data_IF_930530739883
#
_entry.id   IF_930530739883
#
_cell.length_a   1.000
_cell.length_b   1.000
_cell.length_c   1.000
_cell.angle_alpha   90.00
_cell.angle_beta   90.00
_cell.angle_gamma   90.00
#
_symmetry.space_group_name_H-M   'P 1'
#
loop_
_entity.id
_entity.type
_entity.pdbx_description
1 polymer ?
#
# COMPACT_ATOMS: atom_id res chain seq x y z
N UNK A 1 21.66 0.03 3.98
CA UNK A 1 20.64 1.28 4.17
C UNK A 1 19.35 0.44 3.92
N UNK A 2 18.69 0.65 5.22
CA UNK A 2 17.59 -0.01 5.46
C UNK A 2 16.54 0.07 4.61
N UNK A 3 15.87 -0.39 3.58
CA UNK A 3 15.02 -0.27 2.56
C UNK A 3 13.68 0.04 2.86
N UNK A 4 13.51 -0.69 4.60
CA UNK A 4 12.06 -1.33 5.53
C UNK A 4 11.15 -1.33 4.14
N UNK A 5 11.35 -1.68 3.23
CA UNK A 5 10.48 -2.33 1.83
C UNK A 5 9.63 -3.52 2.27
N UNK A 6 8.19 -3.84 2.42
CA UNK A 6 7.30 -5.03 2.73
C UNK A 6 8.23 -6.01 1.36
N UNK A 7 8.38 -7.27 2.24
CA UNK A 7 8.73 -8.29 0.85
C UNK A 7 7.74 -9.07 1.29
N UNK A 8 7.23 -9.89 0.09
CA UNK A 8 6.06 -10.60 0.05
C UNK A 8 6.90 -12.16 0.17
N UNK A 9 6.52 -12.55 1.57
CA UNK A 9 6.90 -14.19 2.09
C UNK A 9 6.88 -15.30 1.20
N UNK A 10 6.34 -15.07 0.10
CA UNK A 10 5.71 -16.24 -0.74
C UNK A 10 6.26 -16.64 -1.84
N UNK A 11 7.00 -15.22 -2.05
CA UNK A 11 8.16 -15.32 -3.48
C UNK A 11 9.39 -14.33 -3.65
N UNK A 12 9.63 -14.10 -2.08
CA UNK A 12 10.71 -13.18 -1.71
C UNK A 12 10.85 -12.15 -2.74
N UNK A 13 9.24 -10.88 -3.09
CA UNK A 13 9.80 -9.79 -4.10
C UNK A 13 8.97 -9.04 -3.18
N UNK A 14 9.85 -7.48 -3.53
CA UNK A 14 9.58 -6.68 -2.90
C UNK A 14 8.68 -5.88 -3.08
N UNK A 15 7.71 -5.37 -2.55
CA UNK A 15 6.36 -4.55 -2.95
C UNK A 15 6.57 -3.05 -3.36
N UNK A 16 7.44 -3.02 -4.43
CA UNK A 16 7.79 -1.93 -4.78
C UNK A 16 7.46 -2.04 -6.56
N UNK A 17 7.02 -0.75 -7.15
CA UNK A 17 7.60 -0.48 -8.35
C UNK A 17 8.40 0.70 -9.21
N UNK A 18 8.82 1.20 -10.05
CA UNK A 18 9.13 2.32 -10.26
C UNK A 18 9.63 2.18 -11.92
N UNK A 19 9.26 3.33 -11.98
CA UNK A 19 9.18 3.57 -13.68
C UNK A 19 10.22 4.22 -14.52
N UNK A 20 11.14 3.55 -15.06
CA UNK A 20 11.92 4.28 -16.47
C UNK A 20 13.11 4.02 -15.42
N UNK A 21 13.73 4.06 -13.95
CA UNK A 21 14.61 4.86 -13.40
C UNK A 21 14.81 3.49 -12.39
N UNK A 22 16.08 3.05 -12.32
CA UNK A 22 16.37 1.97 -11.31
C UNK A 22 16.13 2.58 -9.84
N UNK A 23 15.59 2.30 -8.85
CA UNK A 23 14.97 2.97 -7.72
C UNK A 23 16.47 3.22 -6.87
N UNK A 24 16.99 3.84 -5.71
CA UNK A 24 18.56 4.20 -5.24
C UNK A 24 19.05 2.44 -4.48
N UNK A 25 17.84 1.58 -4.26
CA UNK A 25 18.06 0.57 -3.36
C UNK A 25 17.82 -0.80 -4.72
N UNK A 26 17.65 -0.74 -5.65
CA UNK A 26 17.64 -1.52 -6.62
C UNK A 26 16.93 -2.78 -6.40
N UNK A 27 15.67 -2.44 -5.85
CA UNK A 27 14.52 -3.66 -5.10
C UNK A 27 13.65 -3.34 -6.43
N UNK A 28 12.43 -4.71 -6.59
CA UNK A 28 11.05 -4.16 -7.12
C UNK A 28 11.07 -4.38 -8.44
N UNK A 29 10.14 -4.03 -9.08
CA UNK A 29 9.62 -4.21 -10.55
C UNK A 29 9.89 -2.68 -11.69
N UNK A 30 10.81 -2.79 -12.21
CA UNK A 30 10.75 -1.28 -13.25
C UNK A 30 9.51 -1.49 -14.39
N UNK A 31 8.95 -1.00 -15.42
CA UNK A 31 7.85 -0.72 -15.84
C UNK A 31 8.57 0.55 -17.12
N UNK A 32 7.94 0.56 -17.95
CA UNK A 32 8.68 0.99 -19.09
C UNK A 32 7.98 1.75 -19.65
N UNK A 33 6.71 1.71 -19.58
CA UNK A 33 5.09 2.40 -19.62
C UNK A 33 4.37 2.85 -18.39
N UNK A 34 3.42 4.04 -18.41
CA UNK A 34 2.63 4.22 -17.82
C UNK A 34 1.74 3.08 -17.16
N UNK A 35 1.70 2.36 -15.60
CA UNK A 35 0.69 1.05 -15.90
C UNK A 35 -0.29 1.51 -15.45
N UNK A 36 -1.00 0.77 -15.63
CA UNK A 36 -3.19 1.25 -15.18
C UNK A 36 -3.14 1.32 -14.12
N UNK A 37 -4.04 1.76 -12.70
CA UNK A 37 -4.10 1.45 -11.35
C UNK A 37 -4.28 -0.42 -11.22
N UNK A 38 -5.14 -1.02 -11.86
CA UNK A 38 -5.06 -2.40 -11.66
C UNK A 38 -3.53 -3.00 -11.79
N UNK A 39 -2.67 -2.37 -12.99
CA UNK A 39 -1.74 -2.97 -13.01
C UNK A 39 0.09 -2.64 -12.36
N UNK A 40 -0.38 -1.15 -11.82
CA UNK A 40 0.39 -0.78 -10.71
C UNK A 40 0.61 -1.48 -9.55
N UNK A 41 -1.18 -1.46 -9.04
CA UNK A 41 -1.33 -2.31 -7.68
C UNK A 41 -0.54 -4.14 -8.07
N UNK A 42 -0.89 -4.45 -8.98
CA UNK A 42 0.29 -6.00 -9.18
C UNK A 42 1.67 -5.78 -9.08
N UNK A 43 2.06 -5.19 -9.84
CA UNK A 43 3.88 -4.77 -9.77
C UNK A 43 4.27 -4.46 -8.76
N UNK A 44 3.58 -3.58 -8.04
CA UNK A 44 3.91 -3.29 -6.41
C UNK A 44 3.42 -4.40 -5.86
N UNK A 45 2.70 -5.79 -5.75
CA UNK A 45 2.60 -6.41 -4.99
C UNK A 45 1.91 -6.08 -3.81
N UNK A 46 0.70 -5.05 -3.95
CA UNK A 46 -0.25 -4.22 -3.44
C UNK A 46 -1.94 -5.26 -3.25
N UNK A 47 -1.76 -5.98 -4.26
CA UNK A 47 -2.96 -6.82 -4.41
C UNK A 47 -3.33 -8.02 -3.52
N UNK A 48 -3.58 -7.63 -2.52
CA UNK A 48 -3.57 -8.42 -1.26
C UNK A 48 -4.98 -7.51 -0.20
N UNK A 49 -5.66 -8.22 0.06
CA UNK A 49 -6.64 -7.81 0.90
C UNK A 49 -6.14 -7.61 2.37
N UNK A 50 -7.18 -6.91 3.50
CA UNK A 50 -6.95 -6.51 4.79
C UNK A 50 -8.02 -6.88 5.48
N UNK A 51 -8.18 -7.72 6.72
CA UNK A 51 -9.39 -8.34 7.34
C UNK A 51 -9.29 -7.60 8.98
N UNK A 52 -10.11 -7.54 9.34
CA UNK A 52 -10.52 -7.25 10.96
C UNK A 52 -10.30 -8.42 11.50
N UNK A 53 -9.37 -9.25 12.21
CA UNK A 53 -9.93 -10.19 13.31
C UNK A 53 -9.90 -10.22 14.71
N UNK A 54 -11.01 -10.76 15.52
CA UNK A 54 -11.05 -10.78 16.85
C UNK A 54 -9.54 -11.00 17.51
N UNK A 55 -9.38 -10.21 18.93
CA UNK A 55 -8.06 -10.29 19.62
C UNK A 55 -8.16 -11.08 20.71
N UNK A 56 -8.13 -12.05 21.11
CA UNK A 56 -8.22 -13.08 22.25
C UNK A 56 -6.68 -13.05 23.11
N UNK A 57 -6.79 -12.56 24.24
CA UNK A 57 -5.79 -12.79 25.57
C UNK A 57 -5.64 -14.45 25.92
N UNK A 58 -4.51 -14.90 25.93
CA UNK A 58 -3.91 -16.03 26.24
C UNK A 58 -3.73 -16.19 27.94
N UNK A 59 -3.92 -17.39 28.78
CA UNK A 59 -3.18 -17.05 29.87
C UNK A 59 -1.29 -17.47 29.48
N UNK A 60 -0.69 -16.73 30.59
CA UNK A 60 0.77 -17.09 30.13
C UNK A 60 1.46 -18.82 30.19
N UNK A 61 0.50 -19.89 30.44
CA UNK A 61 0.84 -21.22 30.03
C UNK A 61 0.37 -21.82 28.70
N UNK A 62 -0.43 -20.72 28.61
CA UNK A 62 -0.57 -21.43 26.71
C UNK A 62 -1.88 -22.20 26.94
N UNK A 63 -2.63 -22.44 27.38
CA UNK A 63 -3.89 -23.06 28.00
C UNK A 63 -5.01 -22.16 27.11
N UNK A 64 -5.38 -23.01 25.79
CA UNK A 64 -6.80 -22.68 24.93
C UNK A 64 -8.08 -22.32 25.69
N UNK A 65 -7.95 -23.05 26.45
CA UNK A 65 -9.35 -23.05 27.62
C UNK A 65 -9.67 -21.97 28.40
N UNK A 66 -8.77 -21.07 28.14
CA UNK A 66 -8.60 -19.77 29.07
C UNK A 66 -8.42 -18.58 28.09
N UNK A 67 -8.84 -18.44 26.72
CA UNK A 67 -9.15 -17.65 26.24
C UNK A 67 -9.84 -16.59 26.59
N UNK A 68 -9.51 -15.33 26.43
CA UNK A 68 -10.61 -14.52 26.85
C UNK A 68 -10.11 -13.12 25.80
N UNK A 69 -11.92 -13.15 25.61
CA UNK A 69 -11.93 -11.80 24.54
C UNK A 69 -11.44 -10.42 24.57
N UNK A 70 -10.76 -9.71 24.12
CA UNK A 70 -10.23 -8.78 23.53
C UNK A 70 -11.38 -7.81 23.23
N UNK A 71 -12.42 -7.48 24.43
CA UNK A 71 -13.41 -6.44 23.89
C UNK A 71 -13.04 -4.74 22.87
N UNK A 72 -13.54 -4.92 21.51
CA UNK A 72 -13.50 -3.42 20.88
C UNK A 72 -11.96 -3.49 19.94
N UNK A 73 -11.34 -4.44 20.48
CA UNK A 73 -9.59 -4.98 19.61
C UNK A 73 -9.98 -5.75 18.73
N UNK A 74 -9.26 -5.29 17.92
CA UNK A 74 -9.04 -5.93 16.20
C UNK A 74 -7.43 -6.36 15.82
N UNK A 75 -7.24 -7.07 15.30
CA UNK A 75 -5.60 -7.28 14.73
C UNK A 75 -6.23 -6.79 13.17
N UNK A 76 -5.78 -6.86 12.05
CA UNK A 76 -5.52 -5.77 10.59
C UNK A 76 -4.78 -6.90 10.20
N UNK A 77 -5.02 -8.09 9.43
CA UNK A 77 -4.21 -9.29 9.05
C UNK A 77 -4.63 -9.25 7.56
N UNK A 78 -3.20 -9.49 6.74
CA UNK A 78 -3.78 -9.84 5.29
C UNK A 78 -4.02 -11.36 5.26
N UNK A 79 -5.03 -11.11 4.27
CA UNK A 79 -6.12 -12.65 3.78
C UNK A 79 -4.89 -13.43 2.91
N UNK A 80 -3.85 -13.41 2.05
CA UNK A 80 -2.64 -13.87 1.64
C UNK A 80 -2.24 -14.84 2.10
N UNK A 81 -1.55 -13.89 3.28
CA UNK A 81 -0.82 -14.87 4.04
C UNK A 81 -1.03 -14.90 5.59
N UNK A 82 -1.95 -14.51 6.28
CA UNK A 82 -2.21 -14.12 7.44
C UNK A 82 -0.86 -13.18 8.24
N UNK A 83 -0.79 -12.53 7.72
CA UNK A 83 0.68 -11.81 8.25
C UNK A 83 -0.75 -10.56 9.44
N UNK A 84 -0.31 -10.39 10.44
CA UNK A 84 -0.84 -9.61 11.74
C UNK A 84 -0.01 -8.14 11.02
N UNK A 85 -0.61 -7.07 10.72
CA UNK A 85 -0.27 -5.89 10.12
C UNK A 85 0.09 -4.57 11.73
N UNK A 86 -1.16 -5.00 12.45
CA UNK A 86 -1.26 -4.33 13.50
C UNK A 86 -2.71 -3.95 14.59
N UNK A 87 -2.62 -3.32 15.51
CA UNK A 87 -3.97 -3.70 16.28
C UNK A 87 -4.97 -2.14 16.08
N UNK A 88 -6.02 -2.63 16.06
CA UNK A 88 -6.99 -1.44 15.89
C UNK A 88 -8.31 -1.39 16.80
N UNK A 89 -9.17 -0.24 17.13
CA UNK A 89 -9.95 -0.26 17.72
C UNK A 89 -11.14 -0.34 16.94
N UNK A 90 -12.38 -0.43 17.44
CA UNK A 90 -13.84 -1.23 16.70
C UNK A 90 -13.60 -0.38 15.68
N UNK A 91 -14.06 1.40 15.91
CA UNK A 91 -14.06 2.66 14.81
C UNK A 91 -13.35 2.67 13.67
N UNK A 92 -11.82 1.71 13.48
CA UNK A 92 -11.09 1.66 12.64
C UNK A 92 -11.75 1.16 11.38
N UNK A 93 -11.49 2.04 10.34
CA UNK A 93 -11.84 1.43 9.12
C UNK A 93 -10.79 1.43 8.13
N UNK A 94 -11.00 -0.07 7.73
CA UNK A 94 -9.73 -0.70 6.52
C UNK A 94 -10.07 0.13 5.36
N UNK A 95 -9.22 0.92 4.66
CA UNK A 95 -9.27 1.12 3.44
C UNK A 95 -8.12 -0.17 2.63
N UNK A 96 -8.98 -0.52 1.54
CA UNK A 96 -8.16 -1.63 0.37
C UNK A 96 -7.34 -0.61 -0.60
N UNK A 97 -5.89 -1.21 -0.75
CA UNK A 97 -5.14 -0.42 -1.86
C UNK A 97 -6.16 -0.53 -2.92
N UNK A 98 -6.99 -1.11 -2.89
CA UNK A 98 -7.54 -1.51 -4.60
C UNK A 98 -8.37 -0.11 -4.39
N UNK A 99 -9.24 0.47 -3.36
CA UNK A 99 -10.26 1.48 -3.15
C UNK A 99 -9.03 2.92 -3.22
N UNK A 100 -7.76 2.94 -2.60
CA UNK A 100 -7.03 4.10 -2.67
C UNK A 100 -6.80 4.05 -4.26
N UNK A 101 -6.36 3.42 -5.14
CA UNK A 101 -6.25 3.29 -6.58
C UNK A 101 -6.98 4.06 -6.99
N UNK A 102 -8.10 3.61 -6.61
CA UNK A 102 -9.81 4.03 -7.67
C UNK A 102 -9.64 5.70 -7.22
N UNK A 103 -9.40 5.77 -5.72
CA UNK A 103 -9.80 6.99 -5.61
C UNK A 103 -8.91 7.74 -6.16
N UNK A 104 -7.76 7.68 -6.56
CA UNK A 104 -6.80 8.45 -7.36
C UNK A 104 -7.17 8.97 -9.02
N UNK A 105 -7.94 7.51 -9.47
CA UNK A 105 -8.34 7.64 -10.94
C UNK A 105 -9.29 8.46 -10.60
N UNK A 106 -10.08 8.76 -9.74
CA UNK A 106 -11.61 9.29 -9.57
C UNK A 106 -11.00 10.95 -10.12
N UNK A 107 -9.56 10.92 -9.06
CA UNK A 107 -9.75 12.73 -9.06
C UNK A 107 -9.43 13.09 -10.15
N UNK A 108 -8.36 12.35 -10.88
CA UNK A 108 -8.01 13.32 -12.50
C UNK A 108 -8.58 13.34 -13.75
N UNK A 109 -10.33 13.15 -13.07
CA UNK A 109 -10.88 13.60 -14.24
C UNK A 109 -10.91 12.83 -15.83
N UNK A 110 -10.53 11.54 -15.89
CA UNK A 110 -10.28 10.78 -17.12
C UNK A 110 -9.47 11.19 -18.14
N UNK A 111 -8.14 12.22 -17.73
CA UNK A 111 -6.94 12.61 -18.27
C UNK A 111 -5.86 11.49 -18.21
N UNK A 112 -5.96 10.48 -17.05
CA UNK A 112 -5.14 9.32 -17.08
C UNK A 112 -4.06 9.99 -15.57
N UNK A 113 -4.28 9.35 -15.09
CA UNK A 113 -3.25 9.19 -13.64
C UNK A 113 -1.84 8.46 -14.61
N UNK A 114 -0.85 9.09 -14.66
CA UNK A 114 0.85 8.22 -14.51
C UNK A 114 1.17 8.20 -13.56
N UNK A 115 0.75 7.11 -13.07
CA UNK A 115 1.80 5.83 -12.04
C UNK A 115 2.93 6.10 -12.31
N UNK A 116 4.16 6.69 -11.25
CA UNK A 116 5.31 6.70 -11.74
C UNK A 116 6.26 5.62 -10.52
N UNK A 117 5.48 5.61 -9.49
CA UNK A 117 5.98 4.55 -7.78
C UNK A 117 4.75 4.15 -7.31
N UNK A 118 4.88 2.62 -6.93
CA UNK A 118 4.59 2.62 -6.02
C UNK A 118 4.67 1.45 -4.39
N UNK A 119 4.55 1.51 -3.70
CA UNK A 119 5.20 0.19 -2.89
C UNK A 119 4.44 0.27 -1.17
N UNK A 120 4.92 -0.72 -0.36
CA UNK A 120 4.41 -0.69 0.85
C UNK A 120 5.94 -1.00 1.60
N UNK A 121 5.76 -0.65 3.06
CA UNK A 121 6.57 -0.44 4.15
C UNK A 121 6.39 -1.64 4.68
N UNK A 122 7.42 -2.17 6.06
CA UNK A 122 7.08 -3.00 6.60
C UNK A 122 6.47 -4.45 6.64
N UNK A 123 5.24 -4.94 6.78
CA UNK A 123 4.85 -5.92 6.55
C UNK A 123 3.74 -5.79 5.32
N UNK A 124 3.63 -4.27 4.92
CA UNK A 124 2.67 -3.70 3.85
C UNK A 124 1.52 -2.72 4.98
N UNK A 125 1.93 -2.75 6.46
CA UNK A 125 0.61 -2.06 6.98
C UNK A 125 0.88 -0.44 6.34
N UNK A 126 1.78 0.05 5.80
CA UNK A 126 1.49 1.26 5.12
C UNK A 126 2.31 1.36 3.50
N UNK A 127 1.60 2.34 2.55
CA UNK A 127 1.41 2.07 0.92
C UNK A 127 2.16 3.69 0.81
N UNK A 128 2.77 3.38 0.13
CA UNK A 128 3.18 5.03 -1.22
C UNK A 128 2.81 5.05 -2.39
N UNK A 129 1.93 5.79 -2.89
CA UNK A 129 1.55 5.87 -4.30
C UNK A 129 2.42 7.50 -4.68
N UNK A 130 3.07 7.27 -5.87
CA UNK A 130 2.94 8.46 -6.55
C UNK A 130 2.77 8.17 -7.72
N UNK A 131 1.96 9.51 -8.03
CA UNK A 131 1.28 9.80 -9.44
C UNK A 131 1.94 11.26 -9.76
N UNK A 132 1.80 10.90 -11.42
CA UNK A 132 1.94 12.28 -11.97
C UNK A 132 0.88 12.55 -13.02
N UNK A 133 0.26 13.83 -12.40
CA UNK A 133 -1.11 14.92 -13.40
C UNK A 133 -0.89 14.82 -14.73
N UNK A 134 -1.26 14.65 -15.50
CA UNK A 134 -1.35 14.90 -17.04
C UNK A 134 -1.47 16.20 -17.28
N UNK A 135 -1.52 16.93 -16.03
CA UNK A 135 -2.37 18.73 -16.20
C UNK A 135 -1.61 19.33 -15.81
N UNK A 136 -0.82 20.06 -16.05
CA UNK A 136 0.83 21.12 -16.04
C UNK A 136 -0.27 22.77 -15.82
N UNK A 137 -0.53 22.57 -14.55
CA UNK A 137 -1.04 24.08 -13.84
C UNK A 137 0.16 25.24 -14.19
N UNK A 138 -0.40 26.14 -15.39
CA UNK A 138 0.23 27.02 -15.92
C UNK A 138 0.00 27.97 -14.46
N UNK A 139 0.53 28.24 -13.78
CA UNK A 139 1.06 29.23 -12.63
C UNK A 139 2.00 30.55 -13.76
N UNK A 140 1.09 31.68 -14.14
CA UNK A 140 1.92 32.71 -15.08
C UNK A 140 2.62 32.60 -16.07
N UNK A 141 2.93 33.47 -16.46
CA UNK A 141 3.81 33.25 -17.90
C UNK A 141 4.95 32.61 -17.52
N UNK A 142 5.39 31.10 -18.01
CA UNK A 142 6.46 30.60 -18.36
C UNK A 142 6.76 28.82 -17.26
N UNK A 143 6.54 29.01 -16.13
CA UNK A 143 6.83 28.44 -15.01
C UNK A 143 5.74 26.58 -15.24
N UNK A 144 6.33 25.94 -15.92
CA UNK A 144 5.64 24.43 -15.76
C UNK A 144 6.24 24.10 -14.71
N UNK A 145 4.60 23.48 -13.99
CA UNK A 145 4.87 22.97 -12.22
C UNK A 145 4.44 21.73 -12.29
N UNK A 146 5.52 20.57 -12.12
CA UNK A 146 4.87 19.08 -12.04
C UNK A 146 4.35 19.12 -10.33
N UNK A 147 2.92 18.24 -10.37
CA UNK A 147 2.40 18.46 -9.14
C UNK A 147 2.35 17.01 -9.27
N UNK A 148 3.06 16.53 -7.76
CA UNK A 148 2.91 14.66 -7.17
C UNK A 148 1.95 15.21 -5.89
N UNK A 149 1.69 14.36 -6.14
CA UNK A 149 0.66 13.55 -5.08
C UNK A 149 1.01 12.01 -4.16
N UNK A 150 1.43 12.80 -2.98
CA UNK A 150 1.87 11.25 -1.89
C UNK A 150 0.85 11.44 -1.27
N UNK A 151 0.51 9.81 -0.87
CA UNK A 151 -0.49 9.38 0.44
C UNK A 151 0.81 8.76 0.99
N UNK A 152 1.11 9.17 2.66
CA UNK A 152 2.11 8.04 3.43
C UNK A 152 1.12 7.30 4.54
#
# INVERSE_FOLDING_TARGET
MAHNLAINPQNNEYSFFSRKEKAWHGLGTIVEDYPSSAEALKFAGLDYTVEKWPLFARDPQGHIADEQDVPDRFATVRTDNNAVLGTVGKEYEIIQNVDAFTFFDSVVGGEGILYETAGALGKGERIFITAKLPDYIRVGKGDCLEKYLVRP
#
